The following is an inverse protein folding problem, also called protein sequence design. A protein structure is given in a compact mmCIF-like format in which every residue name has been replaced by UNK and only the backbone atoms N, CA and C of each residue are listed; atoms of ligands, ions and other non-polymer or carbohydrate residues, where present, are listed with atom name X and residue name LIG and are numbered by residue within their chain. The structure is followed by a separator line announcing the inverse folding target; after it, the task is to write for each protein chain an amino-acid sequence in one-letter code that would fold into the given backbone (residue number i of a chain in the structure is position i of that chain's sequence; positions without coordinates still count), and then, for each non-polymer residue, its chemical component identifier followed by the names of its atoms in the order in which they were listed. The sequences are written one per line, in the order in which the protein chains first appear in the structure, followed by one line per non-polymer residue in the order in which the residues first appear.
data_IF_884425622842
#
_entry.id   IF_884425622842
#
_cell.length_a   1.000
_cell.length_b   1.000
_cell.length_c   1.000
_cell.angle_alpha   90.00
_cell.angle_beta   90.00
_cell.angle_gamma   90.00
#
_symmetry.space_group_name_H-M   'P 1'
#
loop_
_entity.id
_entity.type
_entity.pdbx_description
1 polymer ?
#
# COMPACT_ATOMS: atom_id res chain seq x y z
N UNK A 1 36.46 24.34 4.63
CA UNK A 1 35.83 24.10 3.26
C UNK A 1 36.18 22.57 2.43
N UNK A 2 35.91 21.21 3.02
CA UNK A 2 35.16 20.18 2.10
C UNK A 2 33.97 19.51 2.46
N UNK A 3 33.18 19.49 2.00
CA UNK A 3 31.74 19.18 1.96
C UNK A 3 31.42 17.81 2.25
N UNK A 4 30.43 17.61 3.06
CA UNK A 4 28.94 16.98 2.84
C UNK A 4 28.74 15.80 1.91
N UNK A 5 29.27 14.18 2.61
CA UNK A 5 28.82 13.43 2.07
C UNK A 5 28.08 12.17 3.21
N UNK A 6 27.28 12.70 4.02
CA UNK A 6 26.57 11.70 4.60
C UNK A 6 25.82 10.80 3.63
N UNK A 7 26.20 9.77 3.41
CA UNK A 7 25.74 8.80 2.81
C UNK A 7 24.64 8.17 3.31
N UNK A 8 23.68 8.84 3.09
CA UNK A 8 21.88 8.18 3.64
C UNK A 8 22.21 6.74 3.36
N UNK A 9 21.79 6.24 3.95
CA UNK A 9 21.51 4.41 3.95
C UNK A 9 20.32 4.44 3.16
N UNK A 10 20.29 3.55 2.15
CA UNK A 10 18.94 3.39 1.19
C UNK A 10 17.76 2.36 1.37
N UNK A 11 18.30 1.55 2.75
CA UNK A 11 17.53 0.77 3.74
C UNK A 11 16.70 1.67 4.45
N UNK A 12 17.04 2.90 5.03
CA UNK A 12 16.26 3.42 6.17
C UNK A 12 15.23 4.42 5.35
N UNK A 13 15.05 4.72 4.04
CA UNK A 13 14.03 5.61 3.41
C UNK A 13 12.79 4.52 3.05
N UNK A 14 12.97 3.39 2.33
CA UNK A 14 12.41 2.36 2.17
C UNK A 14 11.42 1.82 2.85
N UNK A 15 11.67 1.58 4.76
CA UNK A 15 10.97 1.19 5.59
C UNK A 15 10.58 2.42 6.17
N UNK A 16 10.21 3.60 5.85
CA UNK A 16 9.67 4.76 6.48
C UNK A 16 8.60 5.04 5.62
N UNK A 17 8.74 4.90 3.92
CA UNK A 17 7.76 4.99 3.59
C UNK A 17 6.62 3.94 2.73
N UNK A 18 7.10 2.88 3.73
CA UNK A 18 5.90 1.34 3.25
C UNK A 18 5.58 1.61 4.61
N UNK A 19 6.15 2.10 5.91
CA UNK A 19 5.68 2.48 6.96
C UNK A 19 4.03 3.14 6.91
N UNK A 20 4.53 4.74 6.85
CA UNK A 20 3.54 5.53 6.26
C UNK A 20 2.29 4.89 5.60
N UNK A 21 2.37 4.40 4.27
CA UNK A 21 1.98 4.21 3.58
C UNK A 21 0.73 2.58 4.43
N UNK A 22 1.47 1.89 4.83
CA UNK A 22 0.99 0.86 6.02
C UNK A 22 -0.54 1.57 6.71
N UNK A 23 0.08 2.98 7.38
CA UNK A 23 -0.44 3.74 8.21
C UNK A 23 -1.75 4.42 7.54
N UNK A 24 -1.55 4.95 6.76
CA UNK A 24 -2.70 5.49 5.75
C UNK A 24 -4.17 4.46 5.07
N UNK A 25 -3.45 3.15 4.81
CA UNK A 25 -4.29 2.44 4.81
C UNK A 25 -4.99 1.62 5.89
N UNK A 26 -4.13 1.55 7.35
CA UNK A 26 -4.72 1.01 8.29
C UNK A 26 -6.07 2.23 8.75
N UNK A 27 -5.69 3.49 8.80
CA UNK A 27 -6.69 4.85 8.90
C UNK A 27 -7.87 4.37 7.74
N UNK A 28 -7.26 4.30 6.65
CA UNK A 28 -8.58 3.89 5.60
C UNK A 28 -9.44 3.09 5.85
N UNK A 29 -8.78 1.91 6.65
CA UNK A 29 -9.64 0.75 6.84
C UNK A 29 -10.40 0.72 8.03
N UNK A 30 -10.01 1.36 8.78
CA UNK A 30 -10.36 1.59 9.82
C UNK A 30 -11.71 2.66 10.08
N UNK A 31 -11.76 3.95 9.02
CA UNK A 31 -12.72 4.63 8.67
C UNK A 31 -14.24 3.97 7.60
N UNK A 32 -13.38 2.58 6.69
CA UNK A 32 -14.23 1.72 6.17
C UNK A 32 -15.24 1.28 7.11
N UNK A 33 -14.68 0.54 7.85
CA UNK A 33 -15.16 -0.17 8.98
C UNK A 33 -16.77 0.73 10.02
N UNK A 34 -15.89 2.05 9.95
CA UNK A 34 -17.15 2.86 10.40
C UNK A 34 -18.50 3.42 9.43
N UNK A 35 -18.23 3.15 8.80
CA UNK A 35 -18.92 3.26 7.39
C UNK A 35 -20.02 2.50 7.44
N UNK A 36 -19.32 0.92 7.26
CA UNK A 36 -20.50 -0.67 7.00
C UNK A 36 -21.03 -0.20 8.74
N UNK A 37 -20.23 0.11 9.84
CA UNK A 37 -21.27 0.26 11.08
C UNK A 37 -22.20 1.31 11.09
N UNK A 38 -22.15 2.22 10.14
CA UNK A 38 -23.21 3.32 10.09
C UNK A 38 -24.34 3.25 8.98
N UNK A 39 -23.65 2.19 7.84
CA UNK A 39 -24.63 1.85 6.92
C UNK A 39 -25.75 0.91 7.80
N UNK A 40 -24.94 -0.34 8.27
CA UNK A 40 -25.84 -1.24 9.01
C UNK A 40 -26.89 -0.62 9.93
N UNK A 41 -26.51 0.33 10.35
CA UNK A 41 -27.58 1.13 11.42
C UNK A 41 -28.57 1.79 10.46
N UNK A 42 -28.55 2.75 9.55
CA UNK A 42 -29.09 3.39 8.47
C UNK A 42 -30.46 2.40 8.35
N UNK A 43 -30.02 0.84 7.48
CA UNK A 43 -30.51 -0.17 7.12
C UNK A 43 -31.59 -1.12 8.03
N UNK A 44 -31.35 -1.05 9.24
CA UNK A 44 -31.74 -1.30 10.39
C UNK A 44 -32.80 -0.40 10.56
N UNK A 45 -32.56 0.96 10.56
CA UNK A 45 -33.62 1.73 11.22
C UNK A 45 -34.99 1.64 9.25
N UNK A 46 -34.27 1.41 8.46
CA UNK A 46 -34.68 1.60 7.22
C UNK A 46 -36.39 0.40 7.74
N UNK A 47 -35.41 -1.16 7.81
CA UNK A 47 -36.32 -2.25 7.85
C UNK A 47 -37.03 -1.70 9.29
N UNK A 48 -36.62 -1.38 10.32
CA UNK A 48 -37.97 -1.02 11.39
C UNK A 48 -39.40 -0.62 10.97
N UNK A 49 -38.33 1.02 10.33
CA UNK A 49 -39.61 2.04 9.48
C UNK A 49 -40.68 1.21 8.89
N UNK A 50 -39.99 0.68 8.03
CA UNK A 50 -41.19 -0.51 6.53
C UNK A 50 -42.19 -0.91 7.87
N UNK A 51 -41.19 -2.18 8.82
CA UNK A 51 -41.78 -2.54 9.61
C UNK A 51 -43.35 -2.14 10.38
N UNK A 52 -42.53 -0.99 10.81
CA UNK A 52 -43.57 0.26 11.41
C UNK A 52 -45.01 0.66 10.74
N UNK A 53 -44.50 0.85 9.15
CA UNK A 53 -45.56 1.25 8.63
C UNK A 53 -46.54 -0.20 8.36
N UNK A 54 -46.19 -1.38 8.45
CA UNK A 54 -47.08 -2.42 8.16
C UNK A 54 -48.12 -2.62 9.08
N UNK A 55 -47.54 -2.64 10.31
CA UNK A 55 -48.04 -2.66 11.45
C UNK A 55 -49.43 -1.62 11.60
N UNK A 56 -49.01 -0.50 11.59
CA UNK A 56 -49.85 0.63 11.30
C UNK A 56 -50.81 0.84 10.26
N UNK A 57 -50.41 -0.07 8.91
CA UNK A 57 -51.85 -0.20 7.51
C UNK A 57 -52.76 -1.98 8.55
N UNK A 58 -52.29 -2.65 9.20
CA UNK A 58 -52.88 -3.70 9.82
C UNK A 58 -53.85 -3.23 10.85
N UNK A 59 -53.42 -2.21 11.67
CA UNK A 59 -54.12 -1.39 13.15
C UNK A 59 -55.09 -0.60 12.07
N UNK A 60 -54.80 -0.06 10.76
CA UNK A 60 -56.07 1.05 9.93
C UNK A 60 -57.11 0.12 9.70
N UNK A 61 -56.73 -1.37 9.01
CA UNK A 61 -57.84 -2.16 8.61
C UNK A 61 -58.53 -2.64 9.44
N UNK A 62 -57.88 -2.97 10.79
CA UNK A 62 -58.86 -3.34 12.42
C UNK A 62 -59.84 -2.06 12.78
N UNK A 63 -59.12 -0.88 13.15
CA UNK A 63 -60.06 0.31 12.84
C UNK A 63 -61.32 0.60 12.37
N UNK A 64 -60.92 0.04 10.91
CA UNK A 64 -62.04 0.32 9.98
C UNK A 64 -63.21 -0.69 9.89
N UNK A 65 -62.94 -2.11 10.62
CA UNK A 65 -63.99 -3.09 10.68
C UNK A 65 -64.58 -2.83 11.95
N UNK A 66 -63.99 -1.86 13.37
CA UNK A 66 -64.43 -2.17 14.75
C UNK A 66 -64.99 -0.68 14.47
N UNK A 67 -65.43 0.57 14.04
CA UNK A 67 -65.71 1.29 13.82
C UNK A 67 -64.96 2.47 14.86
N UNK A 68 -64.22 1.87 15.69
CA UNK A 68 -63.68 2.67 16.82
C UNK A 68 -62.81 3.68 16.48
N UNK A 69 -62.74 4.87 16.90
CA UNK A 69 -62.19 5.64 17.12
C UNK A 69 -61.73 6.55 16.03
N UNK A 70 -62.40 7.04 14.93
CA UNK A 70 -61.83 7.64 13.62
C UNK A 70 -59.74 7.69 13.25
N UNK A 71 -59.83 6.66 13.38
CA UNK A 71 -57.68 6.03 12.72
C UNK A 71 -57.49 6.95 14.08
N UNK A 72 -57.81 7.25 15.37
CA UNK A 72 -56.52 8.05 16.09
C UNK A 72 -55.44 7.68 16.54
N UNK A 73 -55.37 6.42 16.41
CA UNK A 73 -54.11 5.56 16.85
C UNK A 73 -53.26 5.40 15.46
N UNK A 74 -53.91 5.02 14.26
CA UNK A 74 -53.03 4.61 13.18
C UNK A 74 -52.52 6.34 13.01
N UNK A 75 -53.14 7.43 13.16
CA UNK A 75 -52.49 8.34 12.91
C UNK A 75 -51.56 8.97 13.84
N UNK A 76 -51.94 8.91 15.07
CA UNK A 76 -50.39 8.46 16.15
C UNK A 76 -49.52 7.49 15.50
N UNK A 77 -49.55 6.79 15.57
CA UNK A 77 -48.51 5.55 15.01
C UNK A 77 -48.09 6.30 13.79
N UNK A 78 -48.26 7.05 12.78
CA UNK A 78 -47.91 7.65 11.31
C UNK A 78 -47.55 9.13 11.75
N UNK A 79 -47.37 9.69 12.87
CA UNK A 79 -46.77 10.67 13.12
C UNK A 79 -45.65 10.62 13.80
N UNK A 80 -45.78 9.21 14.42
CA UNK A 80 -44.34 9.01 15.39
C UNK A 80 -43.06 8.59 14.14
N UNK A 81 -43.62 7.77 13.02
CA UNK A 81 -42.77 7.44 12.22
C UNK A 81 -42.46 8.43 11.59
N UNK A 82 -43.22 9.44 11.23
CA UNK A 82 -42.64 10.76 10.39
C UNK A 82 -41.65 11.65 11.06
N UNK A 83 -41.85 10.93 12.64
CA UNK A 83 -41.32 11.97 13.78
C UNK A 83 -39.62 11.08 13.57
N UNK A 84 -39.39 9.62 12.99
CA UNK A 84 -38.06 9.36 13.66
C UNK A 84 -37.50 9.84 11.91
N UNK A 85 -37.97 10.26 10.70
CA UNK A 85 -37.45 10.76 9.96
C UNK A 85 -36.64 10.10 8.86
N UNK A 86 -35.78 10.29 8.46
CA UNK A 86 -34.69 9.32 7.16
C UNK A 86 -33.75 8.69 7.55
N UNK A 87 -33.83 7.33 7.36
CA UNK A 87 -32.85 6.37 8.09
C UNK A 87 -31.24 7.32 7.41
N UNK A 88 -31.07 8.06 6.44
CA UNK A 88 -29.85 7.58 5.59
C UNK A 88 -30.13 9.48 5.95
N UNK A 89 -29.49 9.93 7.19
CA UNK A 89 -29.06 11.36 7.28
C UNK A 89 -28.10 11.67 6.61
N UNK A 90 -28.08 12.77 6.35
CA UNK A 90 -26.63 14.30 5.76
C UNK A 90 -25.13 13.38 6.89
N UNK A 91 -25.42 12.68 8.08
CA UNK A 91 -23.82 12.35 8.47
C UNK A 91 -23.60 11.04 7.86
N UNK A 92 -24.84 10.26 7.25
CA UNK A 92 -24.23 9.08 6.60
C UNK A 92 -23.71 9.50 5.59
N UNK A 93 -24.36 10.57 4.30
CA UNK A 93 -23.72 10.71 3.49
C UNK A 93 -22.02 11.61 3.61
N UNK A 94 -21.82 11.97 4.61
CA UNK A 94 -20.38 12.74 5.07
C UNK A 94 -19.56 11.63 5.44
N UNK A 95 -20.10 10.46 5.99
CA UNK A 95 -19.16 9.66 6.30
C UNK A 95 -18.87 9.42 5.01
N UNK A 96 -19.88 8.60 4.27
CA UNK A 96 -19.59 7.79 2.47
C UNK A 96 -18.63 8.52 1.60
N UNK A 97 -19.21 10.01 1.82
CA UNK A 97 -17.82 10.56 1.07
C UNK A 97 -16.26 10.94 1.71
N UNK A 98 -16.87 10.91 2.70
CA UNK A 98 -15.26 10.89 3.24
C UNK A 98 -14.19 9.48 3.02
N UNK A 99 -15.18 8.25 2.94
CA UNK A 99 -14.64 7.24 2.67
C UNK A 99 -14.30 6.95 1.15
N UNK A 100 -15.04 7.73 0.36
CA UNK A 100 -14.86 7.33 -1.10
C UNK A 100 -13.91 8.44 -1.74
N UNK A 101 -13.67 9.53 -1.01
CA UNK A 101 -12.71 10.26 -1.37
C UNK A 101 -11.35 9.84 -1.11
N UNK A 102 -11.51 9.49 -0.09
CA UNK A 102 -9.61 8.41 0.64
C UNK A 102 -9.67 7.50 -0.12
N UNK A 103 -10.40 6.40 -0.49
CA UNK A 103 -10.31 5.10 -1.08
C UNK A 103 -9.33 5.86 -2.69
N UNK A 104 -9.94 6.65 -3.06
CA UNK A 104 -9.50 7.51 -4.67
C UNK A 104 -8.20 8.10 -4.27
N UNK A 105 -7.73 8.83 -2.99
CA UNK A 105 -6.93 8.89 -3.18
C UNK A 105 -5.64 7.87 -2.46
N UNK A 106 -6.18 7.40 -1.75
CA UNK A 106 -5.29 5.91 -1.46
C UNK A 106 -4.79 5.41 -2.52
N UNK A 107 -5.90 4.94 -3.55
CA UNK A 107 -5.37 4.68 -5.03
C UNK A 107 -4.56 4.87 -5.42
N UNK A 108 -4.62 6.37 -5.76
CA UNK A 108 -3.64 7.44 -6.44
C UNK A 108 -2.13 7.52 -5.76
N UNK A 109 -2.30 7.10 -4.65
CA UNK A 109 -0.80 7.26 -3.84
C UNK A 109 -0.19 5.17 -4.02
N UNK A 110 -1.11 4.13 -3.85
CA UNK A 110 -0.64 3.60 -4.46
C UNK A 110 0.03 3.06 -5.29
N UNK A 111 -0.84 4.10 -6.84
CA UNK A 111 -0.09 3.57 -8.15
C UNK A 111 1.25 4.41 -8.50
N UNK A 112 1.38 5.89 -7.77
CA UNK A 112 2.55 6.49 -7.39
C UNK A 112 3.56 5.95 -7.06
N UNK A 113 3.73 5.33 -5.89
CA UNK A 113 4.34 4.65 -5.19
C UNK A 113 4.52 3.22 -6.08
N UNK A 114 4.24 2.80 -6.50
CA UNK A 114 4.49 1.46 -7.33
C UNK A 114 5.06 1.95 -8.89
N UNK A 115 4.74 2.97 -9.31
CA UNK A 115 5.69 3.70 -10.67
C UNK A 115 7.40 3.86 -9.93
N UNK A 116 7.25 4.57 -8.74
CA UNK A 116 8.61 4.81 -8.24
C UNK A 116 9.50 3.52 -8.06
N UNK A 117 8.69 2.34 -7.08
CA UNK A 117 9.80 1.49 -7.16
C UNK A 117 9.92 0.69 -8.38
N UNK A 118 9.26 0.47 -9.66
CA UNK A 118 9.51 0.38 -10.81
C UNK A 118 10.62 0.99 -11.22
N UNK A 119 10.75 2.35 -11.01
CA UNK A 119 12.19 3.34 -11.49
C UNK A 119 13.21 3.26 -10.92
N UNK A 120 13.39 2.63 -9.57
CA UNK A 120 13.98 2.65 -8.69
C UNK A 120 14.66 1.35 -9.19
N UNK A 121 13.64 0.24 -9.53
CA UNK A 121 14.22 -1.28 -9.53
C UNK A 121 14.82 -1.41 -11.10
N UNK A 122 14.69 -0.62 -12.09
CA UNK A 122 14.78 -0.18 -13.31
C UNK A 122 16.37 0.07 -12.96
N UNK A 123 16.33 1.27 -12.34
CA UNK A 123 17.90 1.79 -11.86
C UNK A 123 18.65 1.13 -11.49
N UNK A 124 18.30 0.48 -10.62
CA UNK A 124 19.34 -0.81 -9.48
C UNK A 124 19.68 -1.68 -11.09
N UNK A 125 18.91 -2.23 -11.65
CA UNK A 125 19.32 -3.30 -12.49
C UNK A 125 20.29 -2.57 -13.24
N UNK A 126 20.35 -0.97 -13.65
CA UNK A 126 21.25 -0.54 -14.81
C UNK A 126 22.53 -0.15 -14.02
N UNK A 127 22.73 0.55 -12.70
CA UNK A 127 23.64 0.28 -12.17
C UNK A 127 24.98 -1.06 -11.64
N UNK A 128 24.23 -2.15 -11.27
CA UNK A 128 24.83 -3.47 -11.16
C UNK A 128 25.58 -3.90 -12.70
N UNK A 129 24.87 -3.76 -13.69
CA UNK A 129 25.81 -3.88 -15.30
C UNK A 129 26.87 -3.41 -15.63
N UNK A 130 26.70 -1.56 -14.73
CA UNK A 130 27.65 -0.20 -15.06
C UNK A 130 28.88 -0.50 -14.28
N UNK A 131 28.64 -0.53 -12.66
CA UNK A 131 29.42 -1.35 -11.49
C UNK A 131 30.39 -2.60 -12.14
N UNK A 132 29.78 -3.55 -12.82
CA UNK A 132 30.06 -4.77 -12.77
C UNK A 132 31.55 -4.80 -14.19
N UNK A 133 31.00 -3.82 -15.21
CA UNK A 133 31.89 -3.23 -16.41
C UNK A 133 33.34 -2.10 -15.51
N UNK A 134 32.86 -1.17 -14.92
CA UNK A 134 34.10 -0.37 -13.68
C UNK A 134 34.67 -1.24 -13.68
N UNK A 135 33.97 -1.83 -12.41
CA UNK A 135 35.31 -2.91 -11.76
C UNK A 135 35.75 -4.03 -12.50
N UNK A 136 35.40 -4.77 -13.67
CA UNK A 136 36.12 -5.14 -14.53
C UNK A 136 37.67 -4.52 -14.88
N UNK A 137 37.20 -3.27 -15.90
CA UNK A 137 38.12 -2.63 -16.08
C UNK A 137 39.42 -2.09 -15.68
N UNK A 138 39.14 -1.88 -13.93
CA UNK A 138 40.19 -1.23 -13.33
C UNK A 138 40.77 -2.33 -13.22
N UNK A 139 39.84 -3.84 -12.74
CA UNK A 139 41.17 -4.83 -12.30
C UNK A 139 42.31 -5.26 -13.57
N UNK A 140 41.47 -5.35 -14.73
CA UNK A 140 42.44 -5.22 -15.66
C UNK A 140 43.28 -4.39 -16.36
N UNK A 141 43.65 -3.27 -15.54
CA UNK A 141 44.55 -2.45 -15.34
C UNK A 141 45.35 -2.37 -14.74
N UNK A 142 44.98 -2.91 -13.50
CA UNK A 142 46.17 -3.03 -12.02
C UNK A 142 46.73 -4.28 -12.56
N UNK A 143 45.81 -5.56 -13.34
CA UNK A 143 46.82 -6.43 -13.90
C UNK A 143 47.96 -6.23 -14.83
N UNK A 144 47.73 -5.35 -15.82
CA UNK A 144 48.47 -5.20 -16.24
C UNK A 144 50.05 -4.26 -15.49
N UNK A 145 49.48 -3.29 -14.54
CA UNK A 145 50.57 -2.31 -13.74
C UNK A 145 51.35 -3.64 -12.70
N UNK A 146 50.63 -4.71 -12.16
CA UNK A 146 51.35 -5.29 -11.33
C UNK A 146 52.57 -6.17 -12.13
N UNK A 147 52.09 -7.02 -13.63
CA UNK A 147 52.93 -7.66 -14.80
C UNK A 147 54.68 -7.22 -14.34
N UNK A 148 54.42 -5.57 -14.99
CA UNK A 148 55.27 -4.67 -15.21
C UNK A 148 56.12 -4.12 -13.74
N UNK A 149 56.00 -4.01 -12.56
CA UNK A 149 56.11 -3.83 -11.53
C UNK A 149 57.26 -5.20 -10.95
N UNK A 150 56.89 -6.34 -11.07
CA UNK A 150 57.64 -7.43 -11.03
C UNK A 150 59.03 -7.81 -11.59
N UNK A 151 58.88 -7.22 -13.01
CA UNK A 151 59.72 -7.31 -13.60
C UNK A 151 61.30 -6.19 -13.76
N UNK A 152 60.54 -5.42 -12.57
CA UNK A 152 61.54 -4.02 -12.26
C UNK A 152 62.23 -4.61 -11.02
N UNK A 153 61.41 -4.88 -10.15
CA UNK A 153 61.53 -5.19 -8.33
C UNK A 153 62.43 -6.49 -8.39
N UNK A 154 63.79 -6.79 -7.53
CA UNK A 154 64.40 -8.24 -7.11
C UNK A 154 63.28 -8.70 -6.43
N UNK A 155 63.51 -9.94 -7.09
CA UNK A 155 62.44 -11.01 -7.19
C UNK A 155 61.43 -11.89 -5.91
N UNK A 156 61.91 -11.66 -4.86
CA UNK A 156 61.53 -12.65 -3.66
C UNK A 156 60.37 -12.18 -2.95
N UNK A 157 60.36 -11.04 -2.52
CA UNK A 157 58.98 -10.21 -1.60
C UNK A 157 57.91 -10.07 -2.39
N UNK A 158 58.11 -9.75 -3.64
CA UNK A 158 56.82 -9.39 -4.76
C UNK A 158 56.36 -10.72 -5.22
N UNK A 159 56.98 -11.91 -5.66
CA UNK A 159 55.98 -12.96 -5.44
C UNK A 159 55.44 -13.52 -4.67
N UNK A 160 56.38 -13.22 -3.26
CA UNK A 160 55.04 -13.51 -2.10
C UNK A 160 54.05 -12.89 -1.80
N UNK A 161 53.97 -12.11 -2.10
CA UNK A 161 52.98 -11.10 -1.79
C UNK A 161 51.73 -11.12 -2.96
N UNK A 162 51.92 -11.51 -4.19
CA UNK A 162 51.37 -12.07 -5.41
C UNK A 162 50.51 -13.45 -5.31
N UNK A 163 51.50 -14.15 -4.57
CA UNK A 163 50.60 -15.39 -4.26
C UNK A 163 49.97 -15.12 -3.18
N UNK A 164 49.98 -14.46 -2.12
CA UNK A 164 49.14 -14.31 -1.26
C UNK A 164 47.56 -13.58 -1.79
N UNK A 165 47.78 -12.44 -2.49
CA UNK A 165 46.52 -11.63 -3.21
C UNK A 165 45.82 -12.61 -4.19
N UNK A 166 46.77 -13.18 -4.84
CA UNK A 166 45.85 -14.47 -6.05
C UNK A 166 45.38 -15.15 -5.25
N UNK A 167 45.57 -15.85 -3.84
CA UNK A 167 44.30 -16.52 -2.73
C UNK A 167 43.30 -15.98 -2.81
N UNK A 168 43.17 -13.93 -2.77
CA UNK A 168 41.90 -13.74 -2.45
C UNK A 168 40.84 -13.87 -4.12
N UNK A 169 40.00 -15.00 -4.16
CA UNK A 169 39.25 -15.37 -5.39
C UNK A 169 38.80 -13.96 -5.77
N UNK A 170 39.48 -13.26 -6.98
CA UNK A 170 39.25 -12.76 -8.17
C UNK A 170 37.25 -13.63 -8.91
N UNK A 171 37.44 -14.46 -9.00
CA UNK A 171 35.97 -15.10 -9.16
C UNK A 171 34.95 -15.12 -8.38
N UNK A 172 35.07 -14.60 -7.10
CA UNK A 172 33.99 -14.39 -6.00
C UNK A 172 33.46 -13.13 -6.11
N UNK A 173 34.11 -12.06 -6.35
CA UNK A 173 33.84 -10.92 -6.41
C UNK A 173 32.61 -10.33 -7.14
N UNK A 174 32.58 -10.70 -8.41
CA UNK A 174 31.11 -10.60 -9.38
C UNK A 174 29.60 -11.66 -8.42
N UNK A 175 30.35 -12.81 -7.97
CA UNK A 175 29.07 -13.12 -6.92
C UNK A 175 28.93 -12.49 -5.50
N UNK A 176 29.98 -11.43 -5.40
CA UNK A 176 29.41 -10.70 -4.07
C UNK A 176 28.67 -9.46 -3.93
N UNK A 177 28.92 -8.65 -5.41
CA UNK A 177 28.16 -7.81 -5.89
C UNK A 177 27.12 -8.03 -5.95
N UNK A 178 26.98 -9.53 -6.83
CA UNK A 178 25.52 -10.32 -7.46
C UNK A 178 24.67 -9.93 -5.98
N UNK A 179 25.04 -10.78 -5.16
CA UNK A 179 24.56 -10.84 -3.75
C UNK A 179 24.04 -9.73 -3.24
N UNK A 180 24.75 -8.74 -3.09
CA UNK A 180 24.81 -7.84 -1.95
C UNK A 180 23.36 -7.14 -3.00
N UNK A 181 23.08 -6.59 -4.29
CA UNK A 181 22.58 -6.13 -4.90
C UNK A 181 20.99 -7.12 -4.91
N UNK A 182 21.11 -8.86 -5.33
CA UNK A 182 19.61 -9.74 -4.95
C UNK A 182 19.38 -9.23 -4.10
N UNK A 183 20.12 -8.96 -2.68
CA UNK A 183 19.33 -9.08 -1.37
C UNK A 183 18.36 -7.57 -1.35
N UNK A 184 18.91 -6.64 -1.86
CA UNK A 184 18.25 -5.39 -1.94
C UNK A 184 16.72 -5.74 -3.28
N UNK A 185 17.27 -6.20 -4.02
CA UNK A 185 15.99 -6.21 -5.09
C UNK A 185 14.90 -6.95 -4.47
N UNK A 186 15.21 -7.87 -3.71
CA UNK A 186 14.50 -8.96 -3.59
C UNK A 186 13.31 -8.20 -2.24
N UNK A 187 13.89 -7.89 -1.76
CA UNK A 187 13.11 -6.96 -0.46
C UNK A 187 12.06 -5.38 -0.58
N UNK A 188 12.87 -4.66 -2.29
CA UNK A 188 12.30 -3.93 -2.92
C UNK A 188 11.15 -4.88 -3.33
N UNK A 189 11.41 -6.01 -4.33
CA UNK A 189 10.33 -6.62 -4.78
C UNK A 189 8.68 -7.10 -3.41
N UNK A 190 9.43 -7.52 -2.41
CA UNK A 190 8.59 -8.10 -1.21
C UNK A 190 7.85 -6.60 -1.06
N UNK A 191 8.27 -5.55 -1.15
CA UNK A 191 7.87 -4.30 -0.63
C UNK A 191 6.78 -3.94 -2.03
N UNK A 192 6.99 -3.85 -3.39
CA UNK A 192 5.92 -3.95 -4.73
C UNK A 192 4.84 -4.65 -4.60
N UNK A 193 5.11 -6.07 -3.72
CA UNK A 193 4.28 -7.32 -3.58
C UNK A 193 3.19 -6.95 -2.60
N UNK A 194 3.59 -6.15 -1.59
CA UNK A 194 2.75 -5.51 -0.56
C UNK A 194 1.94 -4.89 -1.06
N UNK A 195 2.62 -3.58 -1.68
CA UNK A 195 1.75 -2.43 -2.41
C UNK A 195 0.66 -3.23 -3.57
N UNK A 196 1.16 -4.10 -4.54
CA UNK A 196 0.08 -4.46 -4.99
C UNK A 196 -1.33 -5.12 -4.89
N UNK A 197 -0.75 -6.32 -3.50
CA UNK A 197 -2.24 -6.90 -2.72
C UNK A 197 -2.73 -5.53 -1.96
N UNK A 198 -2.34 -4.47 -1.25
CA UNK A 198 -3.10 -3.45 -0.92
C UNK A 198 -3.69 -3.17 -1.85
N UNK A 199 -3.62 -2.48 -3.44
CA UNK A 199 -3.77 -2.16 -4.65
C UNK A 199 -5.45 -3.14 -5.03
N UNK A 200 -5.05 -4.70 -4.57
CA UNK A 200 -6.00 -5.37 -5.05
C UNK A 200 -7.14 -5.53 -4.37
N UNK A 201 -6.61 -5.62 -3.45
CA UNK A 201 -7.77 -4.96 -1.69
C UNK A 201 -8.54 -3.76 -1.57
N UNK A 202 -8.10 -2.76 -2.67
CA UNK A 202 -8.64 -1.61 -2.43
C UNK A 202 -9.45 -1.32 -3.99
N UNK A 203 -9.33 -2.56 -4.88
CA UNK A 203 -9.40 -2.66 -6.03
C UNK A 203 -11.00 -3.84 -5.80
N UNK A 204 -10.76 -4.29 -5.45
CA UNK A 204 -11.71 -5.97 -5.37
C UNK A 204 -12.78 -5.28 -4.13
N UNK A 205 -12.53 -4.29 -3.03
CA UNK A 205 -13.27 -3.88 -2.20
C UNK A 205 -14.49 -2.80 -3.00
N UNK A 206 -14.33 -2.39 -4.55
CA UNK A 206 -15.35 -1.49 -4.67
C UNK A 206 -15.94 -1.52 -6.33
N UNK A 207 -16.63 -1.00 -6.09
CA UNK A 207 -17.56 -0.77 -7.54
C UNK A 207 -18.29 -1.30 -8.89
N UNK A 208 -18.15 -2.71 -8.40
CA UNK A 208 -18.96 -3.07 -10.07
C UNK A 208 -20.23 -4.04 -9.31
N UNK A 209 -20.47 -3.95 -7.71
CA UNK A 209 -21.58 -4.67 -7.23
C UNK A 209 -22.55 -3.38 -6.77
N UNK A 210 -21.62 -2.13 -6.83
CA UNK A 210 -22.73 -1.20 -6.34
C UNK A 210 -23.63 -0.63 -7.74
N UNK A 211 -23.09 -0.61 -9.23
CA UNK A 211 -23.36 0.23 -10.21
C UNK A 211 -24.54 -0.90 -10.32
N UNK A 212 -24.91 -1.73 -10.03
CA UNK A 212 -26.23 -2.68 -10.20
C UNK A 212 -27.57 -2.73 -9.49
N UNK A 213 -27.51 -1.67 -8.42
CA UNK A 213 -28.85 -1.62 -7.60
C UNK A 213 -29.57 -0.22 -7.87
#
# INVERSE_FOLDING_TARGET
MESHLSKKTPELETSSELSELGNDYNDNSLKTLIFYATLEKCLNQAKNSQLHILTTLEQFEEEKVTGSNHYVRTLHELKNFKAVGDPFSEEFFKIYNSVYNQHILMLENLQFRKTEFDTKLKSIRTWTKFLGVIFAATINDLLICSIVAVVTIDSKRVVAAIDAASAVPIGSMDKWIDTLFKNYEDELKAHKEVIISMQVGTQDVDIKSLNNI
#
